data_IF_452576402122
#
_entry.id   IF_452576402122
#
_cell.length_a   1.000
_cell.length_b   1.000
_cell.length_c   1.000
_cell.angle_alpha   90.00
_cell.angle_beta   90.00
_cell.angle_gamma   90.00
#
_symmetry.space_group_name_H-M   'P 1'
#
loop_
_entity.id
_entity.type
_entity.pdbx_description
1 polymer ?
#
# COMPACT_ATOMS: atom_id res chain seq x y z
N UNK A 1 14.82 8.77 8.07
CA UNK A 1 13.27 8.30 7.40
C UNK A 1 11.88 8.92 7.73
N UNK A 2 10.86 8.78 6.84
CA UNK A 2 9.61 9.07 7.75
C UNK A 2 9.34 8.56 8.48
N UNK A 3 8.58 8.97 9.95
CA UNK A 3 8.05 8.35 10.69
C UNK A 3 7.11 7.44 10.15
N UNK A 4 6.41 7.43 9.18
CA UNK A 4 5.23 6.26 8.47
C UNK A 4 5.86 5.10 8.11
N UNK A 5 7.51 5.14 7.67
CA UNK A 5 8.26 4.55 6.96
C UNK A 5 8.32 3.30 8.52
N UNK A 6 8.97 3.86 9.13
CA UNK A 6 9.52 3.05 11.03
C UNK A 6 8.58 2.93 10.94
N UNK A 7 7.04 2.88 11.04
CA UNK A 7 5.93 2.61 11.58
C UNK A 7 6.00 1.25 10.54
N UNK A 8 5.70 1.08 9.24
CA UNK A 8 5.78 0.34 8.26
C UNK A 8 6.52 -0.80 8.30
N UNK A 9 8.50 -0.42 9.03
CA UNK A 9 9.29 -1.31 9.04
C UNK A 9 8.37 -2.13 10.23
N UNK A 10 8.08 -1.97 11.25
CA UNK A 10 7.36 -2.14 12.62
C UNK A 10 6.13 -3.02 11.67
N UNK A 11 5.34 -3.00 11.00
CA UNK A 11 3.93 -3.74 11.20
C UNK A 11 3.61 -3.42 9.29
N UNK A 12 4.59 -4.78 8.68
CA UNK A 12 4.73 -4.17 7.28
C UNK A 12 3.83 -4.57 6.34
N UNK A 13 2.69 -5.05 6.88
CA UNK A 13 1.41 -5.37 5.85
C UNK A 13 0.61 -4.15 5.34
N UNK A 14 0.00 -4.00 4.71
CA UNK A 14 -0.86 -2.70 4.07
C UNK A 14 -2.05 -3.12 3.71
N UNK A 15 -3.15 -2.70 4.29
CA UNK A 15 -4.58 -2.80 3.62
C UNK A 15 -5.36 -1.64 3.42
N UNK A 16 -5.76 -1.58 2.73
CA UNK A 16 -6.57 -0.11 1.75
C UNK A 16 -7.93 -0.75 1.74
N UNK A 17 -8.62 -1.76 1.71
CA UNK A 17 -9.56 -2.31 2.10
C UNK A 17 -10.18 -2.88 3.53
N UNK A 18 -11.47 -2.48 4.06
CA UNK A 18 -11.86 -3.27 5.60
C UNK A 18 -12.23 -4.68 5.18
N UNK A 19 -12.51 -5.13 4.15
CA UNK A 19 -13.26 -6.24 3.88
C UNK A 19 -12.06 -7.34 4.46
N UNK A 20 -11.15 -7.03 4.48
CA UNK A 20 -9.03 -7.86 4.02
C UNK A 20 -8.21 -7.34 4.76
N UNK A 21 -8.88 -6.53 6.37
CA UNK A 21 -8.04 -6.69 7.03
C UNK A 21 -7.08 -7.62 7.71
N UNK A 22 -5.63 -7.73 7.68
CA UNK A 22 -4.81 -8.46 8.58
C UNK A 22 -4.22 -7.80 9.67
N UNK A 23 -4.65 -8.47 10.92
CA UNK A 23 -4.17 -8.04 11.99
C UNK A 23 -2.30 -7.84 12.00
N UNK A 24 -2.33 -6.42 12.82
CA UNK A 24 -1.31 -5.96 12.76
C UNK A 24 -0.43 -5.42 11.55
N UNK A 25 -1.79 -4.94 10.67
CA UNK A 25 -1.15 -4.37 9.61
C UNK A 25 -1.54 -2.77 9.68
N UNK A 26 -1.03 -1.69 8.44
CA UNK A 26 -1.13 -0.33 8.63
C UNK A 26 -2.67 -0.36 7.12
N UNK A 27 -3.31 0.30 7.72
CA UNK A 27 -4.82 0.73 6.95
C UNK A 27 -4.52 2.26 6.48
N UNK A 28 -4.77 2.09 4.86
CA UNK A 28 -4.56 3.66 4.35
C UNK A 28 -6.17 4.22 3.42
N UNK A 29 -6.61 5.13 4.65
CA UNK A 29 -7.73 5.99 4.22
C UNK A 29 -7.85 6.08 2.85
N UNK A 30 -8.30 5.62 1.80
CA UNK A 30 -7.76 5.98 0.41
C UNK A 30 -9.60 6.72 0.03
N UNK A 31 -9.13 8.17 -0.80
CA UNK A 31 -10.52 8.50 -1.41
C UNK A 31 -10.71 8.23 -2.83
N UNK A 32 -11.49 8.29 -3.47
CA UNK A 32 -12.08 8.13 -5.00
C UNK A 32 -13.32 9.03 -5.10
N UNK A 33 -13.48 9.08 -6.32
CA UNK A 33 -14.64 9.82 -7.05
C UNK A 33 -16.25 9.48 -6.01
N UNK A 34 -16.10 7.96 -5.48
CA UNK A 34 -17.67 8.01 -4.92
C UNK A 34 -17.38 7.13 -3.63
N UNK A 35 -16.21 6.70 -3.07
CA UNK A 35 -15.72 6.18 -1.81
C UNK A 35 -15.01 7.07 -0.99
N UNK A 36 -15.17 7.55 0.30
CA UNK A 36 -14.19 7.99 1.32
C UNK A 36 -13.75 6.94 2.37
N UNK A 37 -12.44 6.78 2.02
CA UNK A 37 -12.30 5.87 3.57
C UNK A 37 -11.54 5.89 4.76
N UNK A 38 -11.82 7.33 5.24
CA UNK A 38 -11.82 7.58 6.01
C UNK A 38 -12.96 7.09 6.85
N UNK A 39 -13.94 7.13 6.51
CA UNK A 39 -15.21 6.60 7.14
C UNK A 39 -15.36 4.94 7.82
N UNK A 40 -14.52 4.70 7.82
CA UNK A 40 -13.84 2.95 7.58
C UNK A 40 -12.22 2.73 8.49
N UNK A 41 -11.82 3.70 8.83
CA UNK A 41 -10.97 4.18 10.17
C UNK A 41 -10.79 3.38 11.44
N UNK A 42 -11.96 3.68 11.98
CA UNK A 42 -12.77 3.20 13.10
C UNK A 42 -13.05 1.53 13.08
N UNK A 43 -13.39 1.25 12.03
CA UNK A 43 -13.54 -0.32 11.66
C UNK A 43 -12.24 -1.10 11.33
N UNK A 44 -11.65 -0.27 10.71
CA UNK A 44 -10.13 -1.14 10.39
C UNK A 44 -9.65 -1.16 11.45
N UNK A 45 -9.40 -0.39 12.50
CA UNK A 45 -8.52 -0.41 13.84
C UNK A 45 -9.60 -1.53 14.91
N UNK A 46 -10.78 -1.58 14.97
CA UNK A 46 -11.60 -3.04 15.11
C UNK A 46 -10.93 -3.80 14.85
N UNK A 47 -11.12 -4.37 13.95
CA UNK A 47 -10.84 -5.28 13.02
C UNK A 47 -8.99 -5.91 13.25
N UNK A 48 -8.73 -5.48 13.80
CA UNK A 48 -7.04 -5.65 14.42
C UNK A 48 -6.04 -5.03 13.36
N UNK A 49 -6.30 -3.64 12.49
CA UNK A 49 -5.19 -2.60 12.00
C UNK A 49 -4.40 -2.22 13.41
N UNK A 50 -3.30 -2.26 13.05
CA UNK A 50 -2.34 -1.56 14.28
C UNK A 50 -2.11 -0.16 14.05
N UNK A 51 -2.49 0.59 12.89
CA UNK A 51 -2.05 1.92 12.90
C UNK A 51 -3.24 2.39 11.63
N UNK A 52 -3.62 3.54 11.27
CA UNK A 52 -4.59 3.64 10.30
C UNK A 52 -3.45 5.29 9.51
N UNK A 53 -3.57 5.48 8.45
CA UNK A 53 -3.02 6.75 8.13
C UNK A 53 -4.55 7.16 7.11
N UNK A 54 -4.50 8.37 7.50
CA UNK A 54 -6.27 9.59 7.47
C UNK A 54 -5.67 10.93 6.91
N UNK A 55 -7.04 11.81 6.20
CA UNK A 55 -6.24 12.87 5.55
C UNK A 55 -7.14 13.63 6.29
N UNK A 56 -7.97 13.19 7.31
CA UNK A 56 -9.18 13.87 7.84
C UNK A 56 -8.93 14.04 9.45
N UNK A 57 -8.65 15.13 9.99
CA UNK A 57 -8.43 16.18 10.89
C UNK A 57 -9.35 15.33 12.38
N UNK A 58 -10.29 15.75 11.43
CA UNK A 58 -11.56 14.50 12.47
C UNK A 58 -11.43 13.39 13.25
N UNK A 59 -11.27 12.67 12.26
CA UNK A 59 -10.68 11.34 11.99
C UNK A 59 -9.57 10.81 13.11
N UNK A 60 -8.38 11.82 12.76
CA UNK A 60 -7.27 11.55 13.54
C UNK A 60 -7.41 12.00 14.67
N UNK A 61 -7.88 12.88 15.46
CA UNK A 61 -8.58 13.48 16.75
C UNK A 61 -9.16 12.49 17.70
N UNK A 62 -10.30 11.36 16.66
CA UNK A 62 -10.93 10.90 17.35
C UNK A 62 -10.50 9.19 18.03
N UNK A 63 -9.02 8.96 17.69
CA UNK A 63 -8.93 7.76 18.25
C UNK A 63 -7.61 8.24 19.11
N UNK A 64 -8.16 7.71 20.71
CA UNK A 64 -7.43 8.36 21.69
C UNK A 64 -6.31 7.40 21.93
N UNK A 65 -5.85 6.27 21.48
CA UNK A 65 -4.77 5.43 21.66
C UNK A 65 -3.82 6.26 20.25
N UNK A 66 -4.08 7.31 19.75
CA UNK A 66 -3.40 7.60 18.76
C UNK A 66 -2.49 6.67 17.64
N UNK A 67 -3.16 5.57 17.15
CA UNK A 67 -3.52 5.36 16.37
C UNK A 67 -3.32 5.24 14.51
N UNK A 68 -3.90 6.53 14.53
CA UNK A 68 -4.40 7.12 13.36
C UNK A 68 -3.02 8.57 13.00
N UNK A 69 -2.38 8.01 11.64
CA UNK A 69 -1.21 8.81 11.65
C UNK A 69 -1.65 10.49 10.48
N UNK A 70 -2.51 11.31 10.71
CA UNK A 70 -2.77 12.34 10.24
C UNK A 70 -1.49 12.60 8.94
N UNK A 71 -2.18 12.40 7.23
CA UNK A 71 -1.37 12.86 6.24
C UNK A 71 -1.97 14.09 5.42
N UNK A 72 -1.50 15.03 4.93
CA UNK A 72 -2.25 15.82 3.86
C UNK A 72 -3.25 15.32 2.89
N UNK A 73 -2.57 13.80 2.12
CA UNK A 73 -2.50 12.91 1.03
C UNK A 73 -2.68 11.55 1.25
N UNK A 74 -3.54 10.83 1.41
CA UNK A 74 -3.13 9.27 1.82
C UNK A 74 -2.61 8.50 0.89
N UNK A 75 -3.30 8.97 -0.27
CA UNK A 75 -3.02 8.19 -1.85
C UNK A 75 -1.01 8.64 -2.12
N UNK A 76 -0.79 9.53 -1.76
CA UNK A 76 0.56 10.45 -1.77
C UNK A 76 0.93 9.52 -0.77
N UNK A 77 0.94 9.61 0.62
CA UNK A 77 1.55 9.06 1.99
C UNK A 77 1.97 7.64 1.18
N UNK A 78 0.99 6.57 0.79
CA UNK A 78 1.12 5.35 0.19
C UNK A 78 2.52 5.23 -0.98
N UNK A 79 2.46 6.31 -1.77
CA UNK A 79 3.06 6.68 -2.78
C UNK A 79 4.44 6.49 -2.60
N UNK A 80 4.68 7.66 -1.63
CA UNK A 80 5.88 8.01 -0.85
C UNK A 80 6.44 6.76 -0.09
N UNK A 81 5.64 6.01 0.62
CA UNK A 81 6.36 4.76 1.74
C UNK A 81 6.34 3.62 0.85
N UNK A 82 5.95 3.47 -0.63
CA UNK A 82 6.18 2.60 -1.71
C UNK A 82 7.70 3.08 -2.18
N UNK A 83 7.72 4.58 -2.56
CA UNK A 83 8.86 4.57 -3.03
C UNK A 83 10.20 4.70 -2.01
N UNK A 84 10.16 5.09 -0.80
CA UNK A 84 11.03 5.05 0.40
C UNK A 84 11.80 2.78 0.15
N UNK A 85 10.55 2.42 0.71
CA UNK A 85 10.60 0.87 1.06
C UNK A 85 11.53 0.53 -0.23
N UNK A 86 11.40 0.94 -0.88
CA UNK A 86 11.80 0.07 -3.15
C UNK A 86 13.33 0.65 -2.72
N UNK A 87 13.67 1.80 -2.58
CA UNK A 87 14.99 2.23 -2.19
C UNK A 87 15.53 1.73 -1.20
N UNK A 88 15.08 1.62 -0.57
CA UNK A 88 16.06 0.64 0.89
C UNK A 88 15.84 -0.53 0.60
N UNK A 89 15.25 -1.42 0.08
CA UNK A 89 15.54 -2.47 -0.93
C UNK A 89 16.66 -2.54 -1.30
N UNK A 90 16.75 -1.89 -2.23
CA UNK A 90 17.90 -1.77 -3.51
C UNK A 90 17.80 -2.95 -4.63
N UNK A 91 17.04 -3.37 -4.63
CA UNK A 91 16.72 -4.21 -5.84
C UNK A 91 16.46 -4.00 -6.83
N UNK A 92 16.75 -4.69 -8.13
CA UNK A 92 16.18 -4.31 -9.54
C UNK A 92 14.55 -4.23 -9.77
N UNK A 93 14.37 -3.22 -10.48
CA UNK A 93 13.00 -3.68 -10.64
C UNK A 93 13.01 -3.34 -12.25
N UNK A 94 11.86 -4.48 -13.21
CA UNK A 94 11.80 -4.43 -14.26
C UNK A 94 10.18 -3.90 -14.50
N UNK A 95 10.50 -2.87 -15.37
CA UNK A 95 8.76 -2.17 -15.68
C UNK A 95 8.27 -2.50 -17.21
N UNK A 96 7.25 -2.95 -17.09
CA UNK A 96 7.04 -3.61 -18.23
C UNK A 96 5.59 -2.58 -19.15
N UNK A 97 5.91 -1.69 -19.92
CA UNK A 97 4.57 -0.76 -20.52
C UNK A 97 4.38 -1.53 -21.91
N UNK A 98 2.94 -0.93 -22.48
CA UNK A 98 2.36 -1.16 -23.89
C UNK A 98 1.10 -1.21 -23.47
N UNK A 99 0.41 -0.89 -24.79
CA UNK A 99 -1.08 -1.12 -25.25
C UNK A 99 -1.48 -2.23 -24.66
N UNK A 100 -0.60 -3.48 -25.66
CA UNK A 100 -0.76 -4.99 -25.87
C UNK A 100 -0.23 -5.80 -25.25
N UNK A 101 -0.46 -7.37 -25.02
CA UNK A 101 0.58 -8.01 -24.24
C UNK A 101 1.94 -7.91 -22.88
N UNK A 102 0.97 -6.97 -22.15
CA UNK A 102 1.73 -6.24 -20.84
C UNK A 102 1.61 -7.57 -20.20
N UNK A 103 0.62 -8.73 -19.67
CA UNK A 103 0.75 -9.77 -19.04
C UNK A 103 1.02 -10.67 -19.58
N UNK A 104 1.43 -10.63 -20.54
CA UNK A 104 2.28 -12.17 -21.63
C UNK A 104 3.37 -12.00 -21.29
N UNK A 105 3.44 -11.08 -21.44
CA UNK A 105 5.55 -10.53 -21.53
C UNK A 105 5.81 -10.38 -19.77
N UNK A 106 5.31 -9.96 -18.83
CA UNK A 106 5.30 -10.07 -17.50
C UNK A 106 5.32 -11.47 -17.18
N UNK A 107 4.63 -12.56 -17.33
CA UNK A 107 4.74 -13.90 -17.19
C UNK A 107 5.45 -14.69 -17.54
N UNK A 108 6.19 -14.93 -19.01
CA UNK A 108 7.43 -15.27 -19.62
C UNK A 108 8.36 -14.63 -19.07
N UNK A 109 8.73 -13.31 -18.68
CA UNK A 109 10.03 -12.80 -18.33
C UNK A 109 10.23 -13.02 -16.60
N UNK A 110 8.84 -13.35 -16.09
CA UNK A 110 8.92 -13.94 -14.82
C UNK A 110 9.42 -15.19 -14.55
N UNK A 111 8.88 -16.03 -15.53
CA UNK A 111 9.29 -17.57 -15.37
C UNK A 111 10.96 -17.66 -15.92
N UNK A 112 11.05 -17.04 -16.98
CA UNK A 112 12.68 -17.14 -17.39
C UNK A 112 13.30 -16.72 -16.09
N UNK A 113 13.14 -15.50 -15.46
CA UNK A 113 13.94 -14.66 -13.99
C UNK A 113 14.01 -16.02 -12.78
N UNK A 114 12.85 -16.38 -12.53
CA UNK A 114 12.45 -17.37 -11.78
C UNK A 114 13.81 -18.23 -11.47
N UNK A 115 14.26 -19.20 -12.76
CA UNK A 115 15.35 -19.94 -12.91
C UNK A 115 16.81 -19.48 -11.96
N UNK A 116 16.41 -18.25 -12.33
CA UNK A 116 18.01 -17.96 -11.05
C UNK A 116 18.17 -17.03 -10.13
N UNK A 117 17.13 -15.91 -10.13
CA UNK A 117 16.30 -15.35 -8.73
C UNK A 117 15.23 -15.58 -8.34
N UNK A 118 14.97 -14.64 -7.54
CA UNK A 118 13.92 -14.82 -6.77
C UNK A 118 13.05 -13.26 -7.48
N UNK A 119 12.21 -13.91 -7.43
CA UNK A 119 11.23 -12.87 -8.67
C UNK A 119 9.75 -12.68 -7.91
N UNK A 120 9.83 -11.35 -7.83
CA UNK A 120 8.41 -11.04 -7.49
C UNK A 120 7.87 -10.47 -8.58
N UNK A 121 6.44 -10.51 -8.89
CA UNK A 121 5.41 -10.09 -10.20
C UNK A 121 4.29 -9.56 -9.70
N UNK A 122 3.81 -8.66 -10.35
CA UNK A 122 2.58 -8.05 -10.22
C UNK A 122 1.50 -9.39 -10.31
N UNK A 123 0.73 -9.38 -9.57
CA UNK A 123 -0.60 -10.26 -9.90
C UNK A 123 -1.73 -9.49 -10.17
N UNK A 124 -2.22 -10.50 -11.69
CA UNK A 124 -3.26 -10.09 -12.16
C UNK A 124 -2.70 -8.90 -12.94
N UNK A 125 -4.21 -8.12 -13.64
CA UNK A 125 -3.47 -6.68 -14.68
C UNK A 125 -4.37 -5.36 -14.13
N UNK A 126 -3.59 -5.40 -12.91
CA UNK A 126 -3.34 -4.31 -12.23
C UNK A 126 -3.00 -2.70 -13.18
N UNK A 127 -3.95 -2.19 -13.78
CA UNK A 127 -3.13 -0.69 -14.35
C UNK A 127 -4.02 0.50 -14.19
N UNK A 128 -4.49 0.56 -12.80
CA UNK A 128 -4.83 1.68 -11.76
C UNK A 128 -3.70 2.30 -11.14
N UNK A 129 -3.30 3.76 -11.87
CA UNK A 129 -2.50 4.66 -11.30
C UNK A 129 -2.06 4.76 -9.41
N UNK A 130 -3.62 4.76 -9.07
CA UNK A 130 -3.81 4.60 -7.72
C UNK A 130 -3.18 3.20 -6.83
N UNK A 131 -2.91 2.44 -7.54
CA UNK A 131 -2.38 0.79 -6.99
C UNK A 131 -0.96 0.80 -7.44
N UNK A 132 -0.29 1.42 -6.07
CA UNK A 132 1.22 1.09 -6.27
C UNK A 132 1.60 -0.38 -5.76
N UNK A 133 2.33 -1.66 -6.50
CA UNK A 133 2.47 -2.75 -6.05
C UNK A 133 3.54 -2.34 -4.88
N UNK A 134 3.65 -2.94 -3.69
CA UNK A 134 5.07 -2.96 -3.05
C UNK A 134 4.63 -4.45 -2.98
#
# INVERSE_FOLDING_TARGET
MSELYELFSQHPRISTDTRRIEPDSIFFALRGDTFDGNRFVAEALEKGAAYAVSDDPQVAASDERQRIVLVDDTLKALQDLARCHRRALGIPILAISGSNGKTTTKELVSRVLAERFEVYATRGNLNNLSLIHI
#
